data_IF_655518965342
#
_entry.id   IF_655518965342
#
_cell.length_a   1.000
_cell.length_b   1.000
_cell.length_c   1.000
_cell.angle_alpha   90.00
_cell.angle_beta   90.00
_cell.angle_gamma   90.00
#
_symmetry.space_group_name_H-M   'P 1'
#
loop_
_entity.id
_entity.type
_entity.pdbx_description
1 polymer ?
#
# COMPACT_ATOMS: atom_id res chain seq x y z
N UNK A 1 -0.15 -18.97 -0.17
CA UNK A 1 -0.44 -17.98 -1.29
C UNK A 1 -0.02 -16.93 -1.95
N UNK A 2 1.44 -16.99 -1.76
CA UNK A 2 2.33 -15.59 -2.29
C UNK A 2 2.85 -14.50 -1.35
N UNK A 3 1.81 -14.10 -0.57
CA UNK A 3 2.60 -13.00 0.46
C UNK A 3 2.76 -14.00 1.93
N UNK A 4 2.81 -12.81 3.21
CA UNK A 4 3.62 -13.11 4.00
C UNK A 4 2.46 -13.00 5.31
N UNK A 5 2.55 -13.46 6.17
CA UNK A 5 1.95 -13.53 7.79
C UNK A 5 2.77 -13.70 8.90
N UNK A 6 2.94 -12.41 9.75
CA UNK A 6 3.80 -12.62 11.34
C UNK A 6 3.15 -13.82 12.06
N UNK A 7 1.57 -14.07 12.06
CA UNK A 7 0.78 -15.03 12.66
C UNK A 7 0.80 -16.52 12.07
N UNK A 8 2.26 -16.89 11.36
CA UNK A 8 2.24 -18.06 10.45
C UNK A 8 2.80 -19.05 11.79
N UNK A 9 3.48 -18.53 13.10
CA UNK A 9 4.24 -19.45 13.77
C UNK A 9 3.12 -19.62 15.01
N UNK A 10 1.69 -19.07 14.62
CA UNK A 10 0.65 -19.30 15.70
C UNK A 10 -0.34 -20.34 14.61
N UNK A 11 -0.18 -20.32 13.33
CA UNK A 11 -0.86 -21.44 12.85
C UNK A 11 -1.57 -20.90 11.84
N UNK A 12 -1.22 -19.29 11.10
CA UNK A 12 -1.70 -18.68 10.13
C UNK A 12 -1.56 -19.64 8.56
N UNK A 13 -2.70 -19.76 7.88
CA UNK A 13 -2.43 -20.78 6.54
C UNK A 13 -2.77 -19.26 5.76
N UNK A 14 -2.95 -18.31 6.20
CA UNK A 14 -3.27 -17.51 5.28
C UNK A 14 -2.53 -15.93 5.09
N UNK A 15 -1.74 -15.93 3.88
CA UNK A 15 -1.41 -14.40 4.13
C UNK A 15 -2.17 -12.82 4.86
N UNK A 16 -1.16 -12.12 5.65
CA UNK A 16 -1.56 -10.64 5.29
C UNK A 16 -1.01 -9.53 5.11
N UNK A 17 -2.32 -8.79 4.65
CA UNK A 17 -1.96 -7.78 3.84
C UNK A 17 -0.64 -6.39 4.65
N UNK A 18 -0.61 -6.58 5.71
CA UNK A 18 0.26 -5.19 6.26
C UNK A 18 1.85 -6.15 6.20
N UNK A 19 1.91 -7.56 7.02
CA UNK A 19 3.10 -8.60 6.50
C UNK A 19 3.82 -8.36 5.26
N UNK A 20 2.55 -8.79 4.34
CA UNK A 20 3.02 -8.58 3.01
C UNK A 20 3.48 -7.40 2.01
N UNK A 21 2.84 -6.79 2.69
CA UNK A 21 3.03 -5.30 1.98
C UNK A 21 4.60 -4.86 2.29
N UNK A 22 4.69 -5.19 3.78
CA UNK A 22 5.83 -4.40 4.15
C UNK A 22 7.24 -5.43 3.88
N UNK A 23 7.03 -6.15 3.49
CA UNK A 23 8.01 -7.80 2.69
C UNK A 23 8.36 -7.35 1.19
N UNK A 24 7.29 -6.68 0.93
CA UNK A 24 7.34 -6.46 -0.52
C UNK A 24 8.66 -5.19 -1.11
N UNK A 25 7.80 -4.11 -0.06
CA UNK A 25 8.64 -2.87 0.02
C UNK A 25 10.35 -3.32 0.72
N UNK A 26 10.73 -4.04 1.09
CA UNK A 26 12.17 -4.70 1.53
C UNK A 26 12.83 -5.14 0.23
N UNK A 27 11.73 -6.02 -0.59
CA UNK A 27 12.47 -7.03 -1.70
C UNK A 27 12.39 -5.71 -2.90
N UNK A 28 11.82 -5.04 -3.14
CA UNK A 28 11.61 -4.06 -3.76
C UNK A 28 12.89 -2.94 -3.75
N UNK A 29 13.18 -2.58 -2.26
CA UNK A 29 14.71 -2.27 -2.08
C UNK A 29 15.57 -2.31 -2.62
N UNK A 30 15.54 -3.88 -1.78
CA UNK A 30 16.99 -5.31 -2.57
C UNK A 30 17.11 -5.38 -3.64
N UNK A 31 16.06 -5.17 -4.56
CA UNK A 31 15.68 -4.91 -6.25
C UNK A 31 16.38 -3.81 -6.57
N UNK A 32 16.40 -2.48 -6.60
CA UNK A 32 16.86 -1.28 -6.46
C UNK A 32 18.04 -1.26 -6.32
N UNK A 33 18.90 -1.38 -5.22
CA UNK A 33 19.82 -1.69 -4.71
C UNK A 33 21.08 -2.57 -5.64
N UNK A 34 20.03 -3.35 -6.12
CA UNK A 34 21.34 -4.51 -7.36
C UNK A 34 21.38 -5.81 -6.49
N UNK A 35 21.23 -6.23 -5.10
CA UNK A 35 21.06 -7.04 -4.39
C UNK A 35 19.95 -8.20 -4.71
N UNK A 36 19.03 -7.96 -5.72
CA UNK A 36 18.02 -9.15 -5.84
C UNK A 36 18.43 -10.11 -6.51
N UNK A 37 17.94 -11.50 -5.78
CA UNK A 37 18.22 -12.55 -6.87
C UNK A 37 16.91 -13.04 -7.60
N UNK A 38 16.74 -13.86 -8.86
CA UNK A 38 15.57 -14.69 -9.08
C UNK A 38 14.64 -15.05 -7.67
N UNK A 39 15.02 -15.64 -7.30
CA UNK A 39 14.44 -16.45 -6.10
C UNK A 39 13.63 -15.01 -5.04
N UNK A 40 14.21 -13.87 -4.23
CA UNK A 40 13.51 -12.81 -4.11
C UNK A 40 12.60 -12.15 -5.66
N UNK A 41 13.40 -12.12 -6.57
CA UNK A 41 12.08 -11.07 -7.82
C UNK A 41 11.18 -12.19 -7.86
N UNK A 42 10.72 -13.27 -7.43
CA UNK A 42 9.73 -14.29 -7.64
C UNK A 42 8.95 -14.14 -6.39
N UNK A 43 9.65 -14.09 -5.34
CA UNK A 43 8.75 -13.84 -4.12
C UNK A 43 8.26 -12.67 -4.47
N UNK A 44 8.90 -11.53 -4.74
CA UNK A 44 7.76 -10.26 -4.90
C UNK A 44 6.87 -10.22 -5.52
N UNK A 45 7.10 -10.42 -6.95
CA UNK A 45 5.59 -10.74 -7.77
C UNK A 45 4.99 -11.71 -7.25
N UNK A 46 5.09 -12.80 -6.68
CA UNK A 46 4.09 -13.50 -5.38
C UNK A 46 3.16 -13.16 -4.76
N UNK A 47 3.82 -12.39 -4.07
CA UNK A 47 3.31 -11.48 -3.16
C UNK A 47 2.41 -10.05 -3.73
N UNK A 48 2.77 -9.48 -4.72
CA UNK A 48 1.54 -8.92 -5.62
C UNK A 48 1.09 -9.51 -5.79
N UNK A 49 1.00 -10.55 -6.49
CA UNK A 49 -0.25 -11.37 -7.17
C UNK A 49 -1.16 -11.86 -5.88
N UNK A 50 -0.93 -11.86 -4.52
CA UNK A 50 -1.53 -12.06 -3.30
C UNK A 50 -2.45 -10.51 -3.34
N UNK A 51 -1.75 -9.33 -3.41
CA UNK A 51 -2.38 -8.26 -3.02
C UNK A 51 -3.68 -8.19 -4.08
N UNK A 52 -3.29 -8.24 -5.41
CA UNK A 52 -3.91 -7.89 -6.47
C UNK A 52 -5.30 -8.79 -7.11
N UNK A 53 -5.17 -10.23 -6.57
CA UNK A 53 -6.21 -10.86 -6.38
C UNK A 53 -6.92 -10.37 -5.53
N UNK A 54 -6.90 -9.83 -4.80
CA UNK A 54 -7.68 -8.97 -3.61
C UNK A 54 -7.87 -7.36 -4.06
N UNK A 55 -7.74 -7.27 -4.87
CA UNK A 55 -8.25 -5.94 -5.73
C UNK A 55 -7.62 -4.74 -4.30
N UNK A 56 -6.32 -5.19 -3.94
CA UNK A 56 -5.53 -4.38 -3.21
C UNK A 56 -6.42 -4.47 -1.55
N UNK A 57 -7.67 -4.84 -1.40
CA UNK A 57 -8.53 -4.07 -0.22
C UNK A 57 -9.67 -5.44 0.35
N UNK A 58 -9.59 -6.26 -0.68
CA UNK A 58 -10.81 -7.81 -0.81
C UNK A 58 -10.51 -9.18 -0.12
N UNK A 59 -11.31 -9.29 0.80
CA UNK A 59 -11.10 -10.76 1.27
C UNK A 59 -11.94 -11.99 -0.08
N UNK A 60 -10.90 -12.82 -0.24
CA UNK A 60 -11.11 -13.34 -1.29
C UNK A 60 -12.41 -14.14 -1.29
N UNK A 61 -12.65 -14.79 -0.28
CA UNK A 61 -13.89 -15.34 0.35
C UNK A 61 -14.78 -14.74 0.05
N UNK A 62 -15.05 -13.26 0.37
CA UNK A 62 -16.31 -12.79 0.74
C UNK A 62 -16.75 -11.56 -0.40
N UNK A 63 -15.16 -10.87 -1.24
CA UNK A 63 -15.42 -9.94 -1.67
C UNK A 63 -15.46 -8.23 -0.89
N UNK A 64 -16.17 -8.53 0.53
CA UNK A 64 -16.05 -7.50 1.33
C UNK A 64 -14.48 -7.12 1.75
N UNK A 65 -14.36 -5.40 2.04
CA UNK A 65 -13.16 -4.97 2.72
C UNK A 65 -12.78 -6.26 3.79
N UNK A 66 -11.21 -5.69 3.98
CA UNK A 66 -10.67 -6.87 4.49
C UNK A 66 -10.40 -6.66 6.20
N UNK A 67 -10.24 -4.98 5.80
CA UNK A 67 -9.91 -4.88 7.21
C UNK A 67 -10.44 -3.21 7.39
N UNK A 68 -10.81 -1.95 8.70
CA UNK A 68 -11.28 -0.95 8.80
C UNK A 68 -9.95 0.22 8.49
N UNK A 69 -8.75 -0.42 8.10
CA UNK A 69 -7.61 0.46 7.52
C UNK A 69 -7.47 0.55 6.11
N UNK A 70 -7.93 -0.06 5.42
CA UNK A 70 -8.11 0.14 4.11
C UNK A 70 -8.09 1.44 3.25
N UNK A 71 -9.16 2.25 3.87
CA UNK A 71 -8.99 3.69 3.63
C UNK A 71 -8.85 4.13 4.47
N UNK A 72 -8.18 4.09 5.22
CA UNK A 72 -7.70 5.10 6.48
C UNK A 72 -6.25 5.73 6.29
N UNK A 73 -6.10 6.44 5.33
CA UNK A 73 -5.04 7.08 4.96
C UNK A 73 -3.84 7.74 5.95
N UNK A 74 -3.24 7.14 6.51
CA UNK A 74 -1.74 8.47 7.51
C UNK A 74 -0.73 8.32 7.40
N UNK A 75 -0.10 9.26 8.14
CA UNK A 75 1.62 9.14 7.80
C UNK A 75 1.89 10.06 8.55
N UNK A 76 3.35 9.21 9.39
CA UNK A 76 3.92 8.20 8.78
C UNK A 76 2.69 6.56 8.67
N UNK A 77 3.15 6.42 8.09
CA UNK A 77 2.27 4.88 7.43
C UNK A 77 3.12 3.42 8.78
N UNK A 78 4.03 3.49 9.36
CA UNK A 78 4.88 2.86 10.40
C UNK A 78 4.16 0.69 9.75
N UNK A 79 3.86 0.04 10.52
CA UNK A 79 3.32 -1.16 9.78
C UNK A 79 2.20 -0.95 9.10
N UNK A 80 1.07 0.07 8.87
CA UNK A 80 -0.24 -0.06 8.63
C UNK A 80 -0.16 -0.16 7.54
N UNK A 81 -0.98 -1.28 6.85
CA UNK A 81 -1.49 -1.09 5.13
C UNK A 81 -2.87 -0.11 5.27
N UNK A 82 -2.04 0.75 3.99
CA UNK A 82 -3.42 1.31 3.14
C UNK A 82 -3.79 0.88 2.06
N UNK A 83 -4.45 1.50 1.28
CA UNK A 83 -4.65 1.03 0.02
C UNK A 83 -3.79 2.06 -0.52
N UNK A 84 -3.72 3.34 -0.06
CA UNK A 84 -3.07 4.63 -0.98
C UNK A 84 -1.69 4.08 -0.61
N UNK A 85 -0.86 3.44 0.41
CA UNK A 85 0.49 3.06 0.88
C UNK A 85 0.59 1.83 -0.27
N UNK A 86 -0.41 0.86 -0.34
CA UNK A 86 0.04 0.13 -1.50
C UNK A 86 -0.09 0.54 -3.08
N UNK A 87 -0.69 1.06 -3.41
CA UNK A 87 -0.87 2.23 -4.86
C UNK A 87 0.49 2.79 -4.78
N UNK A 88 1.06 3.53 -4.02
CA UNK A 88 2.58 3.94 -4.24
C UNK A 88 3.15 2.80 -4.33
N UNK A 89 3.57 1.81 -3.04
CA UNK A 89 4.15 0.90 -3.90
C UNK A 89 4.31 -0.16 -5.10
N UNK A 90 2.92 0.07 -5.69
CA UNK A 90 3.04 -0.64 -7.29
C UNK A 90 3.58 0.71 -8.13
N UNK A 91 3.22 2.06 -8.05
CA UNK A 91 3.93 2.69 -9.02
C UNK A 91 5.04 2.43 -8.53
N UNK A 92 6.02 2.96 -7.32
CA UNK A 92 7.56 2.73 -7.30
C UNK A 92 7.68 0.95 -8.16
N UNK A 93 7.12 -0.03 -7.86
CA UNK A 93 7.51 -1.12 -8.67
C UNK A 93 7.86 -1.22 -10.56
N UNK A 94 6.52 -0.29 -10.87
CA UNK A 94 6.52 -0.28 -12.41
C UNK A 94 7.97 0.59 -12.27
N UNK A 95 8.52 0.88 -11.85
CA UNK A 95 10.22 2.10 -12.04
C UNK A 95 11.02 0.94 -12.60
N UNK A 96 11.01 -0.28 -12.19
CA UNK A 96 11.59 -1.45 -12.51
C UNK A 96 11.51 -2.31 -13.37
N UNK A 97 10.02 -2.54 -13.62
CA UNK A 97 9.00 -3.81 -14.19
C UNK A 97 8.68 -3.35 -15.68
N UNK A 98 8.58 -1.63 -15.76
CA UNK A 98 8.32 -1.22 -16.82
C UNK A 98 6.58 -0.94 -16.60
N UNK A 99 5.93 0.03 -16.93
CA UNK A 99 4.68 0.64 -16.59
C UNK A 99 3.69 -0.81 -16.74
N UNK A 100 3.13 -0.71 -15.69
CA UNK A 100 1.74 -1.77 -15.29
C UNK A 100 0.78 -1.25 -14.75
N UNK A 101 -0.21 -0.59 -15.33
CA UNK A 101 -1.56 -0.49 -15.43
C UNK A 101 -2.66 -1.81 -14.81
N UNK A 102 -2.64 -2.30 -13.78
CA UNK A 102 -2.87 -3.55 -13.36
C UNK A 102 -4.86 -3.23 -12.91
N UNK A 103 -5.55 -3.55 -14.18
CA UNK A 103 -7.19 -3.43 -13.99
C UNK A 103 -7.57 -3.43 -12.64
N UNK A 104 -7.31 -4.64 -11.95
CA UNK A 104 -7.97 -4.87 -10.59
C UNK A 104 -7.30 -4.06 -9.80
N UNK A 105 -6.19 -2.96 -9.75
CA UNK A 105 -6.25 -1.75 -8.92
C UNK A 105 -7.30 -0.71 -9.05
N UNK A 106 -8.01 -0.89 -10.41
CA UNK A 106 -9.28 0.71 -10.41
C UNK A 106 -9.79 0.91 -8.90
N UNK A 107 -10.76 -0.01 -8.40
CA UNK A 107 -11.42 0.31 -7.78
C UNK A 107 -10.99 0.60 -6.07
N UNK A 108 -9.54 0.64 -5.91
CA UNK A 108 -8.31 0.66 -5.48
C UNK A 108 -8.21 2.58 -5.48
N UNK A 109 -7.64 2.72 -6.68
CA UNK A 109 -7.72 3.88 -7.22
C UNK A 109 -8.83 5.17 -6.86
N UNK A 110 -9.45 4.33 -6.86
CA UNK A 110 -11.35 5.40 -7.02
C UNK A 110 -11.39 5.72 -5.28
N UNK A 111 -11.16 4.73 -4.44
CA UNK A 111 -11.08 5.01 -2.96
C UNK A 111 -10.12 5.87 -2.72
N UNK A 112 -8.81 5.98 -3.39
CA UNK A 112 -8.28 7.02 -3.36
C UNK A 112 -8.81 8.70 -3.81
N UNK A 113 -9.26 8.47 -4.69
CA UNK A 113 -9.74 9.64 -5.36
C UNK A 113 -11.21 10.29 -4.73
N UNK A 114 -11.54 8.99 -4.42
CA UNK A 114 -13.23 9.58 -3.53
C UNK A 114 -12.52 10.46 -2.19
N UNK A 115 -11.66 10.29 -1.90
CA UNK A 115 -11.03 11.55 -0.22
C UNK A 115 -10.30 12.45 -0.73
N UNK A 116 -10.20 13.06 -1.96
CA UNK A 116 -9.75 13.45 -2.17
C UNK A 116 -10.18 15.12 -2.15
N UNK A 117 -9.70 15.90 -1.50
CA UNK A 117 -10.99 17.54 -0.82
C UNK A 117 -10.98 17.90 -2.21
N UNK A 118 -11.76 19.05 -1.96
CA UNK A 118 -11.87 19.69 -3.03
C UNK A 118 -11.08 21.13 -3.46
N UNK A 119 -10.11 21.09 -2.67
CA UNK A 119 -8.80 22.15 -2.42
C UNK A 119 -7.50 21.28 -3.64
N UNK A 120 -7.80 19.73 -3.66
CA UNK A 120 -6.94 18.56 -4.05
C UNK A 120 -6.30 17.99 -3.01
N UNK A 121 -6.57 18.44 -1.95
CA UNK A 121 -5.47 17.61 -0.46
C UNK A 121 -6.25 16.23 -0.45
N UNK A 122 -5.43 15.70 0.67
CA UNK A 122 -6.52 14.49 1.68
C UNK A 122 -5.89 14.78 3.24
N UNK A 123 -6.77 14.46 3.87
CA UNK A 123 -7.05 14.71 5.33
C UNK A 123 -6.08 13.56 6.34
N UNK A 124 -5.41 13.80 7.38
CA UNK A 124 -4.84 13.11 7.75
C UNK A 124 -5.39 12.12 8.76
N UNK A 125 -6.09 11.18 8.93
CA UNK A 125 -6.68 10.00 9.21
C UNK A 125 -5.91 9.95 10.86
N UNK A 126 -6.77 9.28 11.83
CA UNK A 126 -6.25 9.17 13.20
C UNK A 126 -4.71 8.74 13.07
N UNK A 127 -3.78 9.29 13.44
CA UNK A 127 -2.35 8.95 14.35
C UNK A 127 -1.93 8.01 14.86
N UNK A 128 -1.08 6.99 14.72
CA UNK A 128 -1.10 5.88 15.12
C UNK A 128 -0.11 6.52 16.29
N UNK A 129 -0.88 5.29 17.49
CA UNK A 129 -0.38 5.60 18.88
C UNK A 129 1.27 4.60 18.68
N UNK A 130 1.64 5.95 19.96
CA UNK A 130 3.15 5.61 20.39
C UNK A 130 3.91 7.00 20.35
N UNK A 131 4.84 6.99 21.37
CA UNK A 131 6.31 7.98 21.54
C UNK A 131 6.77 8.00 20.39
N UNK A 132 6.82 9.50 19.93
CA UNK A 132 7.72 10.23 18.89
C UNK A 132 8.18 11.28 19.72
N UNK A 133 9.38 11.51 18.57
CA UNK A 133 10.61 12.67 19.16
C UNK A 133 9.64 14.35 18.51
N UNK A 134 8.83 14.20 17.45
CA UNK A 134 8.53 14.75 17.17
C UNK A 134 7.23 14.56 15.96
N UNK A 135 6.01 15.47 15.68
CA UNK A 135 5.06 15.10 15.14
C UNK A 135 5.69 15.25 12.93
N UNK A 136 5.90 14.10 12.55
CA UNK A 136 6.24 14.30 10.97
C UNK A 136 5.33 14.82 9.86
N UNK A 137 4.08 14.97 10.39
CA UNK A 137 3.10 15.72 9.77
C UNK A 137 1.92 16.38 10.55
N UNK A 138 0.65 16.83 10.13
CA UNK A 138 0.07 17.26 10.70
C UNK A 138 -1.38 16.36 11.77
N UNK A 139 -1.53 17.21 12.66
CA UNK A 139 -2.74 15.88 13.68
C UNK A 139 -4.10 15.72 12.35
N UNK A 140 -5.03 14.38 13.04
CA UNK A 140 -5.99 14.22 12.71
C UNK A 140 -6.61 15.49 11.86
N UNK A 141 -7.63 15.15 11.00
CA UNK A 141 -8.37 16.25 10.19
C UNK A 141 -7.91 17.35 9.61
N UNK A 142 -6.93 17.49 9.47
CA UNK A 142 -5.92 18.29 8.76
C UNK A 142 -5.60 17.89 7.44
N UNK A 143 -5.14 18.77 6.18
CA UNK A 143 -4.69 18.62 4.98
C UNK A 143 -3.30 18.18 5.19
N UNK A 144 -2.67 17.21 5.13
CA UNK A 144 -1.66 16.17 5.14
C UNK A 144 -0.89 16.63 3.86
N UNK A 145 0.03 17.28 4.09
CA UNK A 145 1.60 17.68 3.04
C UNK A 145 1.87 16.00 2.20
N UNK A 146 2.24 15.37 3.18
CA UNK A 146 2.63 13.69 3.02
C UNK A 146 1.50 12.95 2.29
N UNK A 147 0.35 12.71 3.02
CA UNK A 147 -0.76 12.14 2.34
C UNK A 147 -0.96 12.77 1.04
N UNK A 148 -1.59 13.96 1.04
CA UNK A 148 -1.13 14.84 -0.90
C UNK A 148 0.14 14.41 -1.92
N UNK A 149 1.28 14.66 -1.06
CA UNK A 149 2.77 14.23 -2.04
C UNK A 149 1.97 12.81 -2.50
N UNK A 150 1.84 11.51 -1.86
CA UNK A 150 1.15 9.99 -2.00
C UNK A 150 0.74 9.61 -3.06
N UNK A 151 -0.64 10.37 -2.48
CA UNK A 151 -2.09 10.11 -3.55
C UNK A 151 -1.97 11.38 -5.26
N UNK A 152 -1.20 12.25 -4.91
CA UNK A 152 -1.01 12.73 -6.00
C UNK A 152 -0.16 12.35 -7.01
N UNK A 153 1.17 11.52 -6.62
CA UNK A 153 1.99 10.62 -7.37
C UNK A 153 1.27 9.38 -8.02
N UNK A 154 0.68 8.73 -6.91
CA UNK A 154 -0.01 7.23 -7.20
C UNK A 154 -1.29 7.37 -8.48
N UNK A 155 -1.77 8.74 -8.15
CA UNK A 155 -3.13 9.54 -9.48
C UNK A 155 -2.14 9.60 -10.42
N UNK A 156 -1.60 10.47 -10.53
CA UNK A 156 -0.72 11.02 -11.44
C UNK A 156 -0.44 9.45 -12.29
N UNK A 157 0.59 8.77 -11.98
CA UNK A 157 1.00 7.65 -12.43
C UNK A 157 -0.33 6.72 -12.96
N UNK A 158 -1.33 6.43 -12.57
CA UNK A 158 -2.82 5.79 -13.03
C UNK A 158 -2.92 6.47 -14.14
N UNK A 159 -3.36 8.09 -14.17
CA UNK A 159 -3.87 8.88 -15.18
C UNK A 159 -3.04 8.86 -16.04
N UNK A 160 -1.49 8.42 -16.46
CA UNK A 160 -1.09 8.44 -17.60
C UNK A 160 -1.08 7.31 -18.34
N UNK A 161 -2.11 6.87 -18.59
CA UNK A 161 -2.16 5.68 -19.62
C UNK A 161 -1.83 5.97 -20.96
#
# INVERSE_FOLDING_TARGET
>A
DGGWNCEWVEGSTVSSFHSTLNSLKGLLDLERTGGATDATRAARHAGEEYLLRRGLFRRLATGEPVGPWVDRFVYPWRHRYSVLNALDYFRAASELDGPKHDPRMTDAVEMVRAQRQPDGRWLQSTPLAGRVWFAIDVPEGEPSPWLTFFATRALAWWDTR
#
